data_IF_945139313048
#
_entry.id   IF_945139313048
#
_cell.length_a   1.000
_cell.length_b   1.000
_cell.length_c   1.000
_cell.angle_alpha   90.00
_cell.angle_beta   90.00
_cell.angle_gamma   90.00
#
_symmetry.space_group_name_H-M   'P 1'
#
loop_
_entity.id
_entity.type
_entity.pdbx_description
1 polymer ?
#
# COMPACT_ATOMS: atom_id res chain seq x y z
N UNK A 1 12.03 8.44 -10.34
CA UNK A 1 12.06 7.85 -11.64
C UNK A 1 12.59 5.96 -11.49
N UNK A 2 12.47 4.94 -11.76
CA UNK A 2 12.63 3.60 -11.73
C UNK A 2 14.39 3.46 -12.25
N UNK A 3 15.01 2.96 -11.57
CA UNK A 3 16.39 2.53 -12.06
C UNK A 3 16.32 1.11 -13.15
N UNK A 4 17.59 0.94 -14.10
CA UNK A 4 17.10 -0.23 -14.84
C UNK A 4 17.66 -1.56 -14.40
N UNK A 5 18.02 -1.74 -12.70
CA UNK A 5 17.87 -2.94 -12.09
C UNK A 5 16.77 -3.39 -11.31
N UNK A 6 15.80 -2.15 -11.02
CA UNK A 6 14.32 -2.09 -10.90
C UNK A 6 13.51 -2.56 -11.45
N UNK A 7 14.03 -1.96 -12.94
CA UNK A 7 13.08 -2.90 -14.05
C UNK A 7 13.61 -3.88 -14.91
N UNK A 8 14.71 -4.57 -14.42
CA UNK A 8 14.74 -6.14 -14.99
C UNK A 8 14.37 -6.92 -13.83
N UNK A 9 14.10 -6.23 -12.60
CA UNK A 9 13.25 -7.06 -11.75
C UNK A 9 12.09 -6.93 -11.32
N UNK A 10 11.31 -5.65 -12.08
CA UNK A 10 9.85 -6.04 -12.63
C UNK A 10 9.46 -6.69 -13.97
N UNK A 11 10.53 -6.97 -14.84
CA UNK A 11 10.35 -7.34 -16.03
C UNK A 11 10.61 -9.21 -15.52
N UNK A 12 11.39 -9.45 -14.54
CA UNK A 12 11.71 -10.65 -14.44
C UNK A 12 10.34 -11.24 -13.41
N UNK A 13 9.59 -10.20 -12.71
CA UNK A 13 8.47 -10.83 -11.83
C UNK A 13 7.38 -10.73 -12.38
N UNK A 14 7.12 -10.15 -13.83
CA UNK A 14 5.90 -10.51 -14.77
C UNK A 14 6.06 -12.36 -14.77
N UNK A 15 6.67 -12.84 -14.99
CA UNK A 15 6.65 -14.48 -15.16
C UNK A 15 6.71 -15.32 -14.43
N UNK A 16 5.76 -14.63 -13.05
CA UNK A 16 5.80 -15.37 -11.74
C UNK A 16 4.13 -15.67 -12.03
N UNK A 17 3.52 -16.55 -11.36
CA UNK A 17 2.19 -16.68 -11.22
C UNK A 17 1.34 -15.89 -10.60
N UNK A 18 2.37 -14.92 -9.50
CA UNK A 18 1.67 -13.94 -8.45
C UNK A 18 1.55 -12.55 -9.05
N UNK A 19 2.24 -12.31 -10.05
CA UNK A 19 1.95 -11.14 -10.72
C UNK A 19 1.40 -10.45 -11.10
N UNK A 20 0.28 -9.54 -10.21
CA UNK A 20 -0.59 -8.59 -11.15
C UNK A 20 -0.36 -8.13 -12.07
N UNK A 21 -0.70 -6.82 -13.03
CA UNK A 21 -0.06 -5.86 -13.39
C UNK A 21 0.17 -4.71 -12.14
N UNK A 22 1.31 -4.15 -12.53
CA UNK A 22 2.17 -3.17 -11.73
C UNK A 22 0.90 -2.34 -11.07
N UNK A 23 0.00 -1.58 -12.10
CA UNK A 23 -0.90 -0.58 -11.64
C UNK A 23 -1.81 -1.26 -10.45
N UNK A 24 -2.48 -2.65 -11.12
CA UNK A 24 -3.68 -2.99 -10.16
C UNK A 24 -2.62 -3.69 -8.86
N UNK A 25 -1.83 -4.26 -8.92
CA UNK A 25 -0.92 -4.45 -7.35
C UNK A 25 -0.80 -3.05 -6.72
N UNK A 26 0.00 -2.36 -7.05
CA UNK A 26 -0.13 -1.08 -6.31
C UNK A 26 -1.51 -0.54 -5.93
N UNK A 27 -2.45 -0.60 -6.63
CA UNK A 27 -3.81 0.18 -6.28
C UNK A 27 -4.56 -1.30 -5.17
N UNK A 28 -4.30 -2.62 -5.51
CA UNK A 28 -4.87 -3.43 -4.20
C UNK A 28 -3.59 -3.53 -3.22
N UNK A 29 -2.62 -2.86 -3.37
CA UNK A 29 -1.96 -3.00 -1.91
C UNK A 29 -2.50 -1.43 -1.16
N UNK A 30 -2.77 -0.48 -1.84
CA UNK A 30 -3.37 0.44 -0.95
C UNK A 30 -4.68 0.67 -0.61
N UNK A 31 -5.25 0.10 -1.26
CA UNK A 31 -6.65 -0.51 -1.12
C UNK A 31 -7.18 -1.32 0.42
N UNK A 32 -6.10 -2.43 0.12
CA UNK A 32 -6.17 -3.65 1.33
C UNK A 32 -5.48 -2.71 2.49
N UNK A 33 -4.45 -1.85 2.60
CA UNK A 33 -3.52 -0.87 3.69
C UNK A 33 -4.85 -0.16 4.02
N UNK A 34 -5.89 0.73 3.14
CA UNK A 34 -6.81 1.21 3.84
C UNK A 34 -8.15 0.38 4.32
N UNK A 35 -8.46 -0.70 4.01
CA UNK A 35 -9.42 -1.36 4.73
C UNK A 35 -8.73 -1.68 6.01
N UNK A 36 -7.30 -2.01 6.65
CA UNK A 36 -6.49 -2.45 7.63
C UNK A 36 -6.98 -1.05 8.34
N UNK A 37 -6.79 -0.19 7.91
CA UNK A 37 -6.62 1.36 8.54
C UNK A 37 -8.06 1.30 9.36
N UNK A 38 -9.31 1.25 8.13
CA UNK A 38 -10.73 1.24 8.48
C UNK A 38 -11.01 0.58 9.58
N UNK A 39 -10.33 -0.99 9.76
CA UNK A 39 -10.47 -1.97 10.69
C UNK A 39 -10.10 -1.56 12.13
N UNK A 40 -8.63 -1.49 11.96
CA UNK A 40 -7.93 -0.39 13.11
C UNK A 40 -9.02 0.26 13.68
N UNK A 41 -9.13 1.42 13.08
CA UNK A 41 -10.24 2.69 13.54
C UNK A 41 -11.22 2.25 14.50
N UNK A 42 -12.21 1.21 13.84
CA UNK A 42 -12.94 0.07 14.35
C UNK A 42 -12.83 -0.36 15.81
N UNK A 43 -11.60 -0.84 15.31
CA UNK A 43 -11.28 -1.68 16.71
C UNK A 43 -10.40 -0.90 17.72
N UNK A 44 -9.48 0.60 17.74
CA UNK A 44 -9.64 1.28 18.40
C UNK A 44 -10.45 1.93 19.03
N UNK A 45 -11.71 2.15 18.54
CA UNK A 45 -13.33 2.96 19.27
C UNK A 45 -13.47 1.79 19.61
N UNK A 46 -13.77 0.16 20.00
CA UNK A 46 -14.44 -0.42 20.28
C UNK A 46 -14.43 -0.69 21.92
N UNK A 47 -15.23 -0.75 22.31
CA UNK A 47 -15.48 -0.81 23.84
C UNK A 47 -15.95 -2.41 24.51
N UNK A 48 -16.10 -3.44 23.23
CA UNK A 48 -15.85 -4.72 23.96
C UNK A 48 -14.36 -5.27 23.65
N UNK A 49 -13.41 -4.59 23.74
CA UNK A 49 -12.26 -5.09 23.88
C UNK A 49 -11.45 -4.47 24.88
N UNK A 50 -10.98 -4.91 26.09
CA UNK A 50 -10.72 -4.73 27.30
C UNK A 50 -9.11 -3.64 27.78
N UNK A 51 -8.57 -3.65 26.24
CA UNK A 51 -7.54 -3.33 25.85
C UNK A 51 -7.25 -1.87 26.12
N UNK A 52 -5.80 -1.04 27.06
CA UNK A 52 -5.62 -0.04 27.34
C UNK A 52 -5.32 1.13 25.53
N UNK A 53 -5.97 2.31 25.33
CA UNK A 53 -5.80 2.73 24.56
C UNK A 53 -4.67 3.32 23.55
N UNK A 54 -3.21 2.65 24.34
CA UNK A 54 -2.14 2.42 24.21
C UNK A 54 -1.65 1.40 23.09
N UNK A 55 -2.24 0.25 24.17
CA UNK A 55 -2.36 -0.79 23.46
C UNK A 55 -3.10 -1.56 22.25
N UNK A 56 -4.19 -0.81 22.35
CA UNK A 56 -4.74 -0.53 20.82
C UNK A 56 -4.66 -0.11 19.82
N UNK A 57 -3.51 1.37 19.71
CA UNK A 57 -2.99 1.51 18.98
C UNK A 57 -2.01 1.23 18.40
N UNK A 58 -1.09 0.45 20.07
CA UNK A 58 0.33 -0.29 19.07
C UNK A 58 -0.09 -1.52 18.03
N UNK A 59 -1.23 -2.36 18.51
CA UNK A 59 -1.65 -3.02 18.09
C UNK A 59 -2.23 -2.98 16.56
N UNK A 60 -3.25 -2.04 16.54
CA UNK A 60 -3.65 -1.65 15.03
C UNK A 60 -2.16 -1.00 14.19
N UNK A 61 -0.99 0.12 14.52
CA UNK A 61 -0.43 -0.20 13.82
C UNK A 61 0.45 -0.76 13.36
N UNK A 62 0.95 -1.99 14.24
CA UNK A 62 1.72 -3.87 13.80
C UNK A 62 0.78 -4.05 12.77
N UNK A 63 -0.67 -3.89 12.64
CA UNK A 63 -1.34 -4.87 11.66
C UNK A 63 -1.68 -3.79 10.75
N UNK A 64 -1.30 -3.01 10.40
CA UNK A 64 -1.99 -2.29 9.34
C UNK A 64 -0.22 -2.13 8.16
N UNK A 65 1.07 -2.11 9.18
CA UNK A 65 2.45 -2.13 8.73
C UNK A 65 2.70 -3.66 8.26
N UNK A 66 2.21 -4.36 8.94
CA UNK A 66 2.05 -6.23 8.36
C UNK A 66 1.47 -6.40 7.04
N UNK A 67 0.64 -6.01 7.05
CA UNK A 67 -0.54 -5.63 5.28
C UNK A 67 0.24 -4.89 4.67
N UNK A 68 0.59 -4.13 5.01
CA UNK A 68 1.43 -3.47 4.04
C UNK A 68 2.76 -3.73 3.65
N UNK A 69 3.38 -4.22 4.44
CA UNK A 69 4.85 -5.15 4.23
C UNK A 69 4.76 -6.20 2.88
N UNK A 70 3.87 -7.13 3.66
CA UNK A 70 2.84 -8.44 3.16
C UNK A 70 2.39 -8.44 1.79
N UNK A 71 1.56 -7.04 1.80
CA UNK A 71 1.36 -7.23 -0.11
C UNK A 71 2.07 -6.13 -0.82
N UNK A 72 3.50 -5.75 -0.20
CA UNK A 72 4.55 -5.18 -0.99
C UNK A 72 5.35 -6.12 -1.73
N UNK A 73 5.84 -7.32 -0.33
CA UNK A 73 6.61 -8.35 -0.41
C UNK A 73 5.87 -9.55 -1.87
N UNK A 74 4.61 -9.56 -1.19
CA UNK A 74 3.68 -10.71 -2.01
C UNK A 74 3.99 -10.14 -3.60
N UNK A 75 3.66 -9.32 -3.85
CA UNK A 75 3.30 -8.05 -5.34
C UNK A 75 4.73 -7.87 -6.15
N UNK A 76 5.92 -7.60 -4.81
CA UNK A 76 6.66 -7.15 -5.93
C UNK A 76 8.23 -7.64 -5.08
N UNK A 77 8.06 -8.73 -4.27
CA UNK A 77 9.34 -9.50 -3.51
C UNK A 77 10.22 -8.01 -3.19
N UNK A 78 10.09 -7.36 -2.98
CA UNK A 78 10.79 -5.95 -2.34
C UNK A 78 10.36 -4.94 -2.22
N UNK A 79 10.07 -4.62 -0.91
CA UNK A 79 9.56 -3.40 -0.25
C UNK A 79 9.46 -2.34 -0.75
N UNK A 80 10.80 -2.13 -1.14
CA UNK A 80 11.58 -0.74 -1.64
C UNK A 80 10.75 -0.01 -3.19
N UNK A 81 11.04 -1.23 -3.80
CA UNK A 81 10.71 -0.86 -4.51
C UNK A 81 9.10 -0.52 -5.08
N UNK A 82 8.19 -1.10 -4.17
CA UNK A 82 6.58 -1.29 -4.11
C UNK A 82 6.30 0.46 -3.41
N UNK A 83 7.18 0.79 -2.49
CA UNK A 83 7.03 1.64 -1.89
C UNK A 83 7.25 3.13 -2.85
N UNK A 84 8.10 2.87 -3.52
CA UNK A 84 8.47 4.11 -4.97
C UNK A 84 7.55 4.03 -6.11
N UNK A 85 7.00 3.03 -6.27
CA UNK A 85 6.24 2.89 -7.47
C UNK A 85 4.61 2.97 -6.46
N UNK A 86 4.54 2.93 -5.46
CA UNK A 86 3.16 3.39 -4.52
C UNK A 86 3.21 5.12 -4.55
N UNK A 87 4.62 5.86 -4.57
CA UNK A 87 4.81 7.13 -4.40
C UNK A 87 4.87 7.64 -5.93
N UNK A 88 5.01 6.84 -7.38
CA UNK A 88 4.76 7.54 -8.60
C UNK A 88 3.67 7.25 -8.44
N UNK A 89 2.81 6.80 -8.26
CA UNK A 89 1.48 6.39 -8.41
C UNK A 89 0.33 7.39 -7.53
N UNK A 90 0.75 7.73 -6.75
CA UNK A 90 -0.22 8.84 -5.76
C UNK A 90 0.23 10.26 -6.19
N UNK A 91 1.53 10.12 -6.71
CA UNK A 91 2.28 11.86 -7.51
C UNK A 91 1.29 11.79 -9.01
N UNK A 92 1.03 10.85 -9.81
CA UNK A 92 0.03 11.13 -11.07
C UNK A 92 -1.29 11.00 -11.02
N UNK A 93 -1.95 10.55 -9.54
CA UNK A 93 -3.16 10.56 -8.81
C UNK A 93 -3.52 12.34 -8.98
N UNK A 94 -2.66 12.97 -7.91
CA UNK A 94 -2.93 13.87 -7.14
C UNK A 94 -2.49 14.91 -8.27
N UNK A 95 -1.23 14.84 -9.30
CA UNK A 95 -1.45 15.85 -10.56
C UNK A 95 -2.37 15.95 -11.76
N UNK A 96 -3.34 14.65 -11.49
CA UNK A 96 -4.42 14.68 -12.75
C UNK A 96 -5.75 15.24 -11.67
N UNK A 97 -6.05 15.20 -10.52
CA UNK A 97 -6.68 16.08 -9.88
C UNK A 97 -6.62 17.53 -9.92
N UNK A 98 -5.53 17.51 -9.78
CA UNK A 98 -5.21 19.36 -9.92
C UNK A 98 -5.54 20.05 -10.94
N UNK A 99 -5.20 19.14 -12.36
CA UNK A 99 -5.56 19.51 -13.36
C UNK A 99 -6.64 19.59 -13.83
N UNK A 100 -7.55 18.62 -13.65
CA UNK A 100 -9.09 18.43 -13.75
C UNK A 100 -9.84 19.73 -12.72
N UNK A 101 -9.56 19.98 -11.30
CA UNK A 101 -9.81 21.24 -10.68
C UNK A 101 -9.65 22.73 -10.92
N UNK A 102 -8.34 22.36 -11.80
CA UNK A 102 -7.87 23.80 -12.16
C UNK A 102 -7.91 24.55 -13.64
N UNK A 103 -7.93 23.16 -14.81
CA UNK A 103 -9.02 23.10 -15.91
C UNK A 103 -10.37 23.19 -16.05
N UNK A 104 -11.04 23.65 -15.11
CA UNK A 104 -12.74 23.61 -15.02
C UNK A 104 -12.97 25.49 -14.59
#
# INVERSE_FOLDING_TARGET
MINKKEKMKLKKQKNTPLYGNIKLSVETNIQTTLIAIAFSMLFIFSEIVTATPINKISYSLLSIMFVYLFGSWYSFRDVRLATKLTIIYIKIKIKKLIIRFFSK
#
